data_IF_361065735754
#
_entry.id   IF_361065735754
#
_cell.length_a   1.000
_cell.length_b   1.000
_cell.length_c   1.000
_cell.angle_alpha   90.00
_cell.angle_beta   90.00
_cell.angle_gamma   90.00
#
_symmetry.space_group_name_H-M   'P 1'
#
loop_
_entity.id
_entity.type
_entity.pdbx_description
1 polymer ?
#
# COMPACT_ATOMS: atom_id res chain seq x y z
N UNK A 1 -52.07 -1.55 50.11
CA UNK A 1 -51.50 -2.29 49.20
C UNK A 1 -49.97 -1.67 49.18
N UNK A 2 -49.01 -2.56 49.08
CA UNK A 2 -47.70 -2.07 49.37
C UNK A 2 -46.81 -2.13 48.26
N UNK A 3 -46.15 -1.66 48.23
CA UNK A 3 -44.72 -1.30 47.60
C UNK A 3 -44.35 -2.40 46.84
N UNK A 4 -43.51 -2.01 45.37
CA UNK A 4 -42.33 -2.49 44.84
C UNK A 4 -41.35 -1.74 43.73
N UNK A 5 -40.57 -1.23 44.69
CA UNK A 5 -39.53 -0.54 43.63
C UNK A 5 -38.24 -1.28 43.63
N UNK A 6 -37.56 -1.19 42.30
CA UNK A 6 -37.28 -2.54 41.71
C UNK A 6 -35.25 -1.64 41.40
N UNK A 7 -35.07 -1.85 42.29
CA UNK A 7 -33.13 -1.09 42.33
C UNK A 7 -32.59 -2.16 41.58
N UNK A 8 -32.02 -1.22 40.38
CA UNK A 8 -31.03 -1.95 39.37
C UNK A 8 -29.59 -1.43 40.12
N UNK A 9 -29.00 -2.22 40.70
CA UNK A 9 -27.35 -2.19 40.72
C UNK A 9 -26.98 -2.36 39.61
N UNK A 10 -26.19 -1.21 39.16
CA UNK A 10 -25.21 -1.40 37.95
C UNK A 10 -24.04 -1.79 38.69
N UNK A 11 -23.39 -2.71 38.73
CA UNK A 11 -21.98 -3.40 39.00
C UNK A 11 -21.03 -2.79 38.02
N UNK A 12 -20.11 -1.75 37.99
CA UNK A 12 -19.15 -0.78 37.46
C UNK A 12 -18.13 -1.91 37.61
N UNK A 13 -17.56 -3.35 36.55
CA UNK A 13 -16.97 -4.13 36.52
C UNK A 13 -15.42 -3.16 37.05
N UNK A 14 -14.56 -2.40 38.02
CA UNK A 14 -13.06 -2.00 37.92
C UNK A 14 -12.46 -3.28 37.28
N UNK A 15 -11.98 -2.67 36.03
CA UNK A 15 -10.48 -3.27 34.75
C UNK A 15 -9.51 -3.31 36.25
N UNK A 16 -8.62 -4.22 36.78
CA UNK A 16 -7.67 -4.45 37.62
C UNK A 16 -6.74 -3.73 36.63
N UNK A 17 -5.94 -2.36 37.12
CA UNK A 17 -4.88 -1.35 36.63
C UNK A 17 -3.24 -2.70 36.49
N UNK A 18 -3.46 -2.95 35.68
CA UNK A 18 -1.97 -3.87 35.39
C UNK A 18 -0.82 -3.58 35.51
N UNK A 19 -0.45 -3.66 36.48
CA UNK A 19 0.82 -3.00 36.89
C UNK A 19 2.25 -3.53 35.52
N UNK A 20 2.34 -2.35 34.94
CA UNK A 20 2.32 -2.04 33.52
C UNK A 20 4.31 -2.17 33.87
N UNK A 21 4.82 -3.88 33.75
CA UNK A 21 6.08 -3.97 33.43
C UNK A 21 6.28 -3.19 32.40
N UNK A 22 7.87 -2.57 32.67
CA UNK A 22 8.76 -1.61 31.60
C UNK A 22 10.07 -2.73 31.22
N UNK A 23 9.81 -3.22 30.19
CA UNK A 23 11.30 -3.82 29.30
C UNK A 23 11.78 -2.78 28.91
N UNK A 24 13.22 -2.61 28.55
CA UNK A 24 14.26 -2.00 27.80
C UNK A 24 14.36 -2.51 27.11
N UNK A 25 13.97 -2.03 25.45
CA UNK A 25 14.20 -2.64 24.40
C UNK A 25 15.72 -1.63 23.58
N UNK A 26 16.41 -2.40 23.30
CA UNK A 26 17.87 -1.76 22.66
C UNK A 26 17.01 -0.46 21.21
N UNK A 27 17.49 0.04 20.89
CA UNK A 27 17.37 1.36 19.59
C UNK A 27 17.41 0.79 18.21
N UNK A 28 18.06 -0.62 18.29
CA UNK A 28 18.70 -1.17 17.49
C UNK A 28 18.12 -2.58 17.10
N UNK A 29 18.30 -3.44 16.24
CA UNK A 29 18.54 -4.66 16.33
C UNK A 29 16.55 -5.30 16.00
N UNK A 30 16.43 -6.37 15.77
CA UNK A 30 14.59 -7.32 15.25
C UNK A 30 13.98 -6.79 16.53
N UNK A 31 14.41 -6.74 17.82
CA UNK A 31 13.08 -6.32 19.15
C UNK A 31 12.89 -4.87 19.12
N UNK A 32 13.63 -3.86 18.15
CA UNK A 32 13.05 -2.46 18.20
C UNK A 32 11.75 -2.17 16.65
N UNK A 33 12.48 -3.11 16.28
CA UNK A 33 11.81 -3.43 14.68
C UNK A 33 10.38 -4.03 15.06
N UNK A 34 10.17 -5.09 15.57
CA UNK A 34 9.50 -6.06 16.02
C UNK A 34 8.21 -5.01 16.83
N UNK A 35 8.85 -4.53 18.22
CA UNK A 35 8.13 -3.35 19.04
C UNK A 35 7.44 -2.49 18.51
N UNK A 36 8.09 -1.78 17.38
CA UNK A 36 7.45 -0.82 16.55
C UNK A 36 6.49 -1.35 15.41
N UNK A 37 6.89 -2.64 14.51
CA UNK A 37 5.32 -2.73 14.24
C UNK A 37 4.19 -3.42 14.98
N UNK A 38 4.04 -4.07 16.29
CA UNK A 38 3.55 -4.21 17.46
C UNK A 38 2.55 -2.50 17.53
N UNK A 39 3.35 -1.64 17.74
CA UNK A 39 2.44 -0.30 17.87
C UNK A 39 1.73 0.40 16.75
N UNK A 40 2.39 0.00 15.64
CA UNK A 40 1.69 0.46 14.49
C UNK A 40 0.13 -0.74 13.77
N UNK A 41 0.45 -1.76 14.37
CA UNK A 41 -1.16 -2.79 14.12
C UNK A 41 -1.73 -2.26 15.42
N UNK A 42 -1.21 -1.72 16.37
CA UNK A 42 -2.08 -1.67 17.59
C UNK A 42 -2.37 -0.27 17.25
N UNK A 43 -2.37 0.67 15.94
CA UNK A 43 -2.37 1.80 15.51
C UNK A 43 -2.36 3.24 16.96
N UNK A 44 -1.14 2.80 17.67
CA UNK A 44 -1.16 3.65 18.53
C UNK A 44 0.51 4.75 17.78
N UNK A 45 0.31 5.84 18.24
CA UNK A 45 1.22 6.46 17.97
C UNK A 45 3.00 6.30 18.07
N UNK A 46 4.29 6.21 17.25
CA UNK A 46 5.03 5.98 17.64
C UNK A 46 5.59 7.14 18.45
N UNK A 47 6.80 6.58 19.41
CA UNK A 47 6.95 7.73 20.33
C UNK A 47 8.05 8.20 19.56
N UNK A 48 7.70 9.74 19.50
CA UNK A 48 8.59 10.67 18.32
C UNK A 48 9.16 11.16 19.56
N UNK A 49 11.04 11.21 18.92
CA UNK A 49 12.35 10.88 19.70
C UNK A 49 12.13 12.82 19.95
N UNK A 50 12.35 13.09 21.28
CA UNK A 50 12.08 14.16 21.91
C UNK A 50 13.41 15.21 21.60
N UNK A 51 14.46 14.32 21.46
CA UNK A 51 15.77 14.45 21.39
C UNK A 51 16.40 14.22 19.78
N UNK A 52 17.55 14.65 19.38
CA UNK A 52 18.41 14.81 18.42
C UNK A 52 18.82 13.56 18.31
N UNK A 53 19.25 13.08 19.63
CA UNK A 53 20.45 11.73 19.42
C UNK A 53 18.99 10.69 19.98
N UNK A 54 19.22 9.81 19.45
CA UNK A 54 18.77 8.52 19.24
C UNK A 54 19.50 7.89 20.85
N UNK A 55 18.13 8.00 21.82
CA UNK A 55 18.74 6.92 23.11
C UNK A 55 19.19 5.47 22.79
N UNK A 56 20.03 4.85 23.52
CA UNK A 56 20.80 3.85 23.31
C UNK A 56 19.84 2.42 23.42
N UNK A 57 18.50 2.66 24.24
CA UNK A 57 17.73 1.57 24.67
C UNK A 57 16.43 2.90 25.12
N UNK A 58 15.36 2.10 24.85
CA UNK A 58 13.67 2.98 24.83
C UNK A 58 13.38 1.76 26.26
N UNK A 59 12.32 2.68 27.26
CA UNK A 59 11.73 2.22 28.66
C UNK A 59 10.20 1.56 27.41
N UNK A 60 9.43 0.78 27.16
CA UNK A 60 8.49 0.42 26.95
C UNK A 60 7.47 -0.45 27.71
N UNK A 61 6.45 -0.11 27.45
CA UNK A 61 5.16 -1.04 28.06
C UNK A 61 5.39 -2.43 27.91
N UNK A 62 5.75 -3.22 28.78
CA UNK A 62 5.83 -5.09 28.32
C UNK A 62 4.48 -5.52 27.96
N UNK A 63 3.20 -4.67 28.21
CA UNK A 63 2.16 -5.40 27.51
C UNK A 63 1.80 -5.18 26.20
N UNK A 64 1.76 -6.50 25.53
CA UNK A 64 1.75 -6.44 24.28
C UNK A 64 0.42 -5.93 23.69
N UNK A 65 0.22 -4.43 22.86
CA UNK A 65 -0.34 -4.02 22.71
C UNK A 65 -1.62 -5.14 21.42
N UNK A 66 -2.68 -5.71 22.02
CA UNK A 66 -3.51 -5.99 21.39
C UNK A 66 -3.89 -5.89 20.14
N UNK A 67 -3.26 -6.60 18.17
CA UNK A 67 -2.82 -6.00 17.26
C UNK A 67 -4.87 -5.31 17.58
N UNK A 68 -5.21 -4.16 16.79
CA UNK A 68 -6.51 -3.29 16.82
C UNK A 68 -6.87 -4.36 15.51
N UNK A 69 -7.84 -5.25 15.62
CA UNK A 69 -8.60 -6.03 14.54
C UNK A 69 -8.66 -5.31 13.36
N UNK A 70 -7.41 -5.33 12.47
CA UNK A 70 -7.70 -4.58 10.87
C UNK A 70 -8.88 -4.42 10.50
N UNK A 71 -9.14 -3.51 10.80
CA UNK A 71 -10.60 -3.00 10.81
C UNK A 71 -11.26 -3.90 9.69
N UNK A 72 -12.03 -4.55 9.82
CA UNK A 72 -12.84 -5.37 8.19
C UNK A 72 -12.97 -4.67 7.53
N UNK A 73 -12.23 -4.62 6.16
CA UNK A 73 -12.07 -3.93 5.34
C UNK A 73 -13.53 -3.75 4.69
N UNK A 74 -13.97 -2.44 5.18
CA UNK A 74 -15.88 -2.56 4.82
C UNK A 74 -15.16 -1.89 3.36
N UNK A 75 -14.79 -2.74 2.12
CA UNK A 75 -15.21 -2.52 0.67
C UNK A 75 -16.59 -2.43 0.65
N UNK A 76 -16.62 -0.79 0.75
CA UNK A 76 -18.41 -0.68 0.87
C UNK A 76 -18.22 -0.39 -0.66
N UNK A 77 -18.79 -1.87 -1.66
CA UNK A 77 -19.04 -2.25 -2.41
C UNK A 77 -20.33 -1.68 -2.86
N UNK A 78 -19.69 0.08 -3.54
CA UNK A 78 -20.62 0.50 -4.62
C UNK A 78 -20.67 -0.76 -5.54
N UNK A 79 -22.18 -0.26 -6.22
CA UNK A 79 -22.86 -0.49 -6.96
C UNK A 79 -21.61 -0.33 -8.29
N UNK A 80 -21.42 0.81 -8.58
CA UNK A 80 -20.18 1.11 -9.54
C UNK A 80 -19.10 0.19 -9.61
N UNK A 81 -18.30 -0.41 -8.13
CA UNK A 81 -17.25 -1.55 -7.90
C UNK A 81 -17.67 -2.52 -8.61
N UNK A 82 -19.01 -2.98 -8.06
CA UNK A 82 -19.63 -4.30 -8.29
C UNK A 82 -19.70 -4.55 -9.71
N UNK A 83 -19.69 -3.78 -10.98
CA UNK A 83 -20.59 -3.41 -12.12
C UNK A 83 -18.62 -3.48 -12.66
N UNK A 84 -17.86 -2.98 -12.40
CA UNK A 84 -16.49 -3.04 -12.57
C UNK A 84 -16.00 -4.32 -12.76
N UNK A 85 -16.27 -4.64 -11.22
CA UNK A 85 -15.96 -6.28 -10.69
C UNK A 85 -16.21 -7.99 -12.05
N UNK A 86 -17.67 -7.32 -11.63
CA UNK A 86 -18.27 -8.03 -13.15
C UNK A 86 -17.50 -7.89 -14.42
N UNK A 87 -17.61 -6.52 -14.88
CA UNK A 87 -17.04 -6.38 -16.06
C UNK A 87 -15.38 -7.11 -16.16
N UNK A 88 -14.67 -7.00 -15.39
CA UNK A 88 -13.04 -7.64 -15.22
C UNK A 88 -13.21 -9.00 -14.06
N UNK A 89 -14.45 -9.55 -13.74
CA UNK A 89 -14.11 -10.92 -13.38
C UNK A 89 -13.99 -12.12 -14.54
N UNK A 90 -14.12 -11.97 -15.92
CA UNK A 90 -13.39 -12.78 -17.02
C UNK A 90 -12.23 -11.97 -17.31
N UNK A 91 -11.30 -13.01 -17.72
CA UNK A 91 -9.80 -12.44 -18.38
C UNK A 91 -9.59 -12.03 -19.33
N UNK A 92 -10.71 -12.95 -20.58
CA UNK A 92 -10.56 -12.73 -21.57
C UNK A 92 -11.26 -11.07 -21.58
N UNK A 93 -12.05 -10.75 -20.95
CA UNK A 93 -12.24 -9.10 -20.81
C UNK A 93 -11.49 -8.26 -20.81
N UNK A 94 -10.23 -8.48 -20.78
CA UNK A 94 -9.46 -7.55 -20.38
C UNK A 94 -8.23 -6.98 -21.75
N UNK A 95 -8.15 -7.92 -22.99
CA UNK A 95 -8.49 -6.99 -23.94
C UNK A 95 -9.04 -6.77 -25.11
N UNK A 96 -10.59 -6.95 -24.66
CA UNK A 96 -11.60 -6.64 -25.53
C UNK A 96 -12.10 -5.16 -25.52
N UNK A 97 -11.87 -4.56 -26.40
CA UNK A 97 -12.52 -3.27 -26.67
C UNK A 97 -13.69 -2.81 -26.16
N UNK A 98 -14.65 -3.13 -26.03
CA UNK A 98 -16.11 -3.40 -25.54
C UNK A 98 -15.94 -3.11 -24.35
N UNK A 99 -15.45 -4.03 -23.13
CA UNK A 99 -15.25 -4.09 -22.00
C UNK A 99 -14.37 -2.44 -21.39
N UNK A 100 -13.41 -2.39 -22.46
CA UNK A 100 -12.93 -0.88 -22.44
C UNK A 100 -14.21 0.14 -22.22
N UNK A 101 -14.70 0.09 -23.33
CA UNK A 101 -16.09 1.90 -23.45
C UNK A 101 -16.66 1.50 -22.49
N UNK A 102 -16.95 0.30 -21.94
CA UNK A 102 -18.21 -0.09 -21.03
C UNK A 102 -17.34 0.30 -19.39
N UNK A 103 -17.09 0.95 -19.48
CA UNK A 103 -16.84 1.77 -17.94
C UNK A 103 -14.92 1.76 -17.60
N UNK A 104 -14.04 0.70 -18.16
CA UNK A 104 -12.70 0.52 -18.00
C UNK A 104 -11.76 1.81 -18.20
N UNK A 105 -12.37 2.38 -19.48
CA UNK A 105 -11.43 3.75 -20.05
C UNK A 105 -11.58 5.21 -19.10
N UNK A 106 -12.79 5.10 -18.35
CA UNK A 106 -13.30 6.93 -17.30
C UNK A 106 -12.31 6.22 -15.80
N UNK A 107 -12.37 5.16 -15.52
CA UNK A 107 -11.40 4.67 -13.90
C UNK A 107 -10.06 4.87 -14.63
N UNK A 108 -9.65 4.18 -15.72
CA UNK A 108 -8.35 4.76 -16.04
C UNK A 108 -7.58 6.26 -16.13
N UNK A 109 -8.72 7.00 -16.88
CA UNK A 109 -8.37 8.64 -17.12
C UNK A 109 -8.31 9.11 -15.65
N UNK A 110 -9.01 8.54 -14.42
CA UNK A 110 -8.93 9.07 -13.70
C UNK A 110 -7.99 8.89 -12.69
N UNK A 111 -7.01 7.31 -12.81
CA UNK A 111 -5.90 6.78 -12.36
C UNK A 111 -4.48 7.42 -12.85
N UNK A 112 -4.43 7.56 -14.17
CA UNK A 112 -3.73 8.73 -14.94
C UNK A 112 -3.20 9.55 -14.57
N UNK A 113 -4.67 11.08 -14.47
CA UNK A 113 -4.57 11.44 -14.09
C UNK A 113 -4.04 12.23 -12.68
N UNK A 114 -3.73 11.29 -12.05
CA UNK A 114 -3.81 11.14 -10.65
C UNK A 114 -4.51 11.64 -10.29
N UNK A 115 -5.67 11.52 -10.65
CA UNK A 115 -6.81 12.01 -9.56
C UNK A 115 -7.59 11.21 -7.90
N UNK A 116 -7.50 11.21 -7.27
CA UNK A 116 -8.08 10.60 -5.63
C UNK A 116 -9.86 10.31 -6.25
N UNK A 117 -9.55 8.67 -6.25
CA UNK A 117 -11.22 8.16 -6.59
C UNK A 117 -12.06 8.52 -4.83
N UNK A 118 -13.12 8.94 -5.37
CA UNK A 118 -14.29 9.05 -3.82
C UNK A 118 -14.09 8.32 -3.06
N UNK A 119 -14.43 7.30 -3.94
CA UNK A 119 -14.43 5.85 -3.39
C UNK A 119 -13.21 4.96 -3.47
N UNK A 120 -12.82 4.40 -2.12
CA UNK A 120 -11.72 3.59 -2.24
C UNK A 120 -11.84 2.21 -2.91
N UNK A 121 -11.17 2.26 -4.19
CA UNK A 121 -11.52 0.65 -4.98
C UNK A 121 -10.60 -0.15 -4.00
N UNK A 122 -10.95 -1.63 -4.02
CA UNK A 122 -10.36 -2.58 -3.75
C UNK A 122 -8.69 -3.06 -5.10
N UNK A 123 -7.63 -2.87 -4.10
CA UNK A 123 -6.18 -3.01 -4.95
C UNK A 123 -6.42 -4.00 -5.99
N UNK A 124 -6.81 -5.11 -5.80
CA UNK A 124 -7.05 -6.21 -7.17
C UNK A 124 -7.49 -5.74 -8.27
N UNK A 125 -8.77 -4.78 -7.77
CA UNK A 125 -9.56 -4.16 -8.79
C UNK A 125 -8.90 -3.72 -9.52
N UNK A 126 -7.75 -2.44 -9.24
CA UNK A 126 -6.99 -1.43 -9.71
C UNK A 126 -5.93 -1.74 -11.01
N UNK A 127 -5.34 -2.97 -10.04
CA UNK A 127 -4.19 -4.36 -10.94
C UNK A 127 -5.22 -4.55 -12.28
N UNK A 128 -6.09 -5.07 -12.32
CA UNK A 128 -7.26 -5.70 -13.24
C UNK A 128 -7.21 -4.16 -14.37
N UNK A 129 -7.47 -2.57 -13.65
CA UNK A 129 -7.82 -1.67 -14.90
C UNK A 129 -6.52 -1.97 -15.58
N UNK A 130 -5.42 -1.27 -14.50
CA UNK A 130 -4.25 -1.35 -15.16
C UNK A 130 -3.40 -2.22 -16.40
N UNK A 131 -4.11 -3.24 -16.01
CA UNK A 131 -3.58 -4.60 -16.90
C UNK A 131 -4.47 -4.24 -18.43
N UNK A 132 -5.62 -3.97 -18.26
CA UNK A 132 -5.87 -3.51 -19.62
C UNK A 132 -5.77 -2.40 -20.11
N UNK A 133 -5.20 -1.32 -19.47
CA UNK A 133 -4.58 0.01 -19.91
C UNK A 133 -2.97 -0.93 -20.95
N UNK A 134 -2.27 -1.45 -20.52
CA UNK A 134 -1.06 -1.60 -20.61
C UNK A 134 -0.99 -2.68 -22.07
N UNK A 135 -2.19 -4.02 -21.94
CA UNK A 135 -2.72 -4.43 -23.00
C UNK A 135 -2.89 -3.59 -24.03
N UNK A 136 -3.90 -2.78 -23.73
CA UNK A 136 -4.54 -1.51 -24.97
C UNK A 136 -3.00 -0.97 -25.82
N UNK A 137 -2.57 -0.15 -25.22
CA UNK A 137 -1.33 0.21 -25.07
C UNK A 137 -0.11 -0.41 -25.99
N UNK A 138 -0.36 -1.37 -25.95
CA UNK A 138 0.46 -2.60 -26.65
C UNK A 138 2.25 -2.77 -25.53
N UNK A 139 1.93 -1.80 -24.54
CA UNK A 139 3.26 -2.18 -23.34
C UNK A 139 2.91 -3.56 -22.99
N UNK A 140 2.31 -4.12 -22.51
CA UNK A 140 2.14 -5.71 -22.67
C UNK A 140 2.58 -6.65 -23.18
N UNK A 141 2.96 -7.43 -23.39
CA UNK A 141 3.50 -8.40 -24.39
C UNK A 141 2.17 -9.57 -24.83
N UNK A 142 1.62 -9.58 -26.02
CA UNK A 142 0.46 -10.42 -26.06
C UNK A 142 1.01 -11.78 -27.25
N UNK A 143 0.79 -13.04 -26.72
CA UNK A 143 1.63 -14.18 -27.01
C UNK A 143 0.64 -14.05 -28.59
N UNK A 144 1.37 -14.44 -29.49
CA UNK A 144 0.94 -14.52 -30.94
C UNK A 144 0.18 -15.48 -31.11
N UNK A 145 0.10 -16.64 -30.35
CA UNK A 145 -0.59 -18.39 -30.19
C UNK A 145 -1.94 -18.13 -29.69
N UNK A 146 -1.74 -17.39 -28.49
CA UNK A 146 -2.94 -17.70 -27.75
C UNK A 146 -3.79 -16.15 -27.48
N UNK A 147 -3.18 -15.15 -28.13
CA UNK A 147 -3.74 -13.51 -28.03
C UNK A 147 -4.13 -13.53 -27.04
N UNK A 148 -3.49 -13.95 -25.25
CA UNK A 148 -3.32 -13.54 -24.61
C UNK A 148 -2.42 -12.77 -23.71
N UNK A 149 -2.67 -12.05 -22.68
CA UNK A 149 -1.63 -11.48 -22.16
C UNK A 149 -0.32 -12.54 -21.31
N UNK A 150 0.83 -12.14 -22.36
CA UNK A 150 1.60 -13.26 -21.49
C UNK A 150 1.86 -13.44 -20.29
N UNK A 151 1.66 -14.50 -19.40
CA UNK A 151 2.40 -14.49 -18.23
C UNK A 151 3.72 -13.98 -17.85
N UNK A 152 4.03 -13.21 -16.78
CA UNK A 152 5.24 -12.90 -16.69
C UNK A 152 6.53 -14.08 -16.38
N UNK A 153 7.16 -14.39 -17.06
CA UNK A 153 8.00 -15.33 -16.59
C UNK A 153 7.92 -15.56 -14.94
N UNK A 154 8.18 -16.98 -14.89
CA UNK A 154 8.54 -17.21 -13.51
C UNK A 154 9.77 -16.89 -12.88
N UNK A 155 9.59 -15.98 -12.22
CA UNK A 155 10.73 -15.32 -11.39
C UNK A 155 12.28 -16.49 -10.84
N UNK A 156 13.29 -16.47 -11.02
CA UNK A 156 14.34 -17.17 -11.41
C UNK A 156 14.32 -18.08 -9.74
N UNK A 157 14.79 -19.37 -9.72
CA UNK A 157 14.68 -19.78 -8.72
C UNK A 157 15.72 -18.95 -7.21
N UNK A 158 15.07 -18.78 -6.39
CA UNK A 158 16.19 -17.92 -5.28
C UNK A 158 17.78 -19.39 -5.26
N UNK A 159 18.36 -19.02 -4.51
CA UNK A 159 19.47 -19.64 -4.79
C UNK A 159 18.87 -20.46 -3.49
N UNK A 160 18.72 -21.63 -2.90
CA UNK A 160 18.34 -22.24 -1.93
C UNK A 160 19.59 -21.61 -0.69
N UNK A 161 20.60 -21.38 -0.91
CA UNK A 161 22.48 -20.85 -0.13
C UNK A 161 21.95 -19.06 -0.26
N UNK A 162 20.57 -18.63 0.05
CA UNK A 162 20.65 -17.33 1.00
C UNK A 162 21.15 -17.20 1.85
N UNK A 163 22.76 -17.31 1.48
CA UNK A 163 23.80 -16.43 2.67
C UNK A 163 22.98 -15.99 4.09
N UNK A 164 22.67 -16.72 5.49
CA UNK A 164 22.39 -16.10 6.05
C UNK A 164 22.38 -14.45 6.20
N UNK A 165 21.68 -13.46 5.72
CA UNK A 165 22.20 -12.18 5.52
C UNK A 165 23.32 -11.85 6.72
N UNK A 166 24.74 -11.54 6.45
CA UNK A 166 25.82 -11.89 7.69
C UNK A 166 25.07 -10.62 8.17
N UNK A 167 24.59 -11.10 9.73
CA UNK A 167 24.43 -10.32 11.00
C UNK A 167 25.52 -9.04 10.98
N UNK A 168 25.35 -8.23 10.45
CA UNK A 168 26.27 -6.69 10.12
C UNK A 168 26.66 -6.86 11.39
N UNK A 169 28.21 -7.31 11.98
CA UNK A 169 28.38 -7.02 12.73
C UNK A 169 28.43 -5.51 13.27
N UNK A 170 28.49 -4.94 14.60
CA UNK A 170 28.49 -4.06 15.13
C UNK A 170 29.67 -3.43 15.84
N UNK A 171 30.37 -3.84 14.61
CA UNK A 171 31.82 -3.73 14.68
C UNK A 171 32.48 -2.46 13.65
N UNK A 172 31.91 -1.66 13.45
CA UNK A 172 32.37 -0.61 12.64
C UNK A 172 31.70 0.87 13.11
N UNK A 173 32.43 0.72 14.58
CA UNK A 173 32.72 1.88 14.80
C UNK A 173 34.01 3.15 13.67
N UNK A 174 33.17 3.54 12.80
CA UNK A 174 34.56 4.10 11.85
C UNK A 174 33.94 5.38 12.16
N UNK A 175 35.04 6.11 12.63
CA UNK A 175 35.56 7.46 12.91
C UNK A 175 35.18 8.97 11.82
N UNK A 176 34.38 8.57 10.75
CA UNK A 176 34.75 9.20 9.79
C UNK A 176 33.10 10.50 10.33
N UNK A 177 33.32 11.49 10.57
CA UNK A 177 33.17 12.64 10.82
C UNK A 177 33.27 13.67 9.06
N UNK A 178 32.26 13.05 8.51
CA UNK A 178 32.08 13.40 7.12
C UNK A 178 30.98 13.69 6.56
N UNK A 179 30.70 15.07 6.59
CA UNK A 179 29.28 16.11 6.79
C UNK A 179 28.78 15.73 5.35
N UNK A 180 27.92 14.38 4.81
CA UNK A 180 27.53 14.41 3.72
C UNK A 180 26.06 15.43 3.77
N UNK A 181 26.48 16.61 3.35
CA UNK A 181 25.53 17.54 2.27
C UNK A 181 24.70 16.58 1.57
N UNK A 182 23.17 16.49 2.10
CA UNK A 182 22.50 15.97 0.79
C UNK A 182 22.22 17.30 -0.57
N UNK A 183 22.87 17.20 -1.16
CA UNK A 183 21.82 17.58 -1.79
C UNK A 183 20.97 17.24 -2.59
N UNK A 184 20.02 18.77 -2.67
CA UNK A 184 18.67 18.96 -2.62
C UNK A 184 17.49 18.01 -4.36
N UNK A 185 16.88 17.87 -3.96
CA UNK A 185 16.29 17.10 -4.81
C UNK A 185 16.15 17.98 -5.80
N UNK A 186 16.53 17.84 -7.22
CA UNK A 186 16.36 18.14 -8.80
C UNK A 186 15.11 17.97 -8.81
N UNK A 187 14.57 19.40 -9.27
CA UNK A 187 13.14 19.50 -9.49
C UNK A 187 13.21 19.21 -11.22
N UNK A 188 12.68 17.93 -11.26
CA UNK A 188 11.83 17.63 -12.69
C UNK A 188 11.08 18.88 -13.57
N UNK A 189 11.74 19.31 -14.19
CA UNK A 189 11.26 20.82 -15.22
C UNK A 189 11.34 20.16 -16.65
N UNK A 190 10.15 19.89 -16.70
CA UNK A 190 10.17 19.62 -18.67
C UNK A 190 10.52 18.39 -19.30
N UNK A 191 8.93 17.94 -19.27
CA UNK A 191 8.98 16.83 -20.36
C UNK A 191 8.83 17.20 -21.70
N UNK A 192 8.88 16.83 -22.82
CA UNK A 192 9.23 17.42 -24.35
C UNK A 192 7.86 17.74 -24.78
N UNK A 193 7.72 18.97 -25.09
CA UNK A 193 6.62 19.61 -26.06
C UNK A 193 7.07 18.97 -27.53
N UNK A 194 5.95 17.99 -27.20
CA UNK A 194 5.83 17.27 -28.81
C UNK A 194 4.56 18.48 -29.91
N UNK A 195 5.66 19.17 -30.70
CA UNK A 195 4.92 20.50 -31.70
C UNK A 195 4.32 19.12 -32.51
N UNK A 196 3.28 18.84 -32.66
CA UNK A 196 2.11 18.02 -33.77
C UNK A 196 1.65 19.52 -34.95
N UNK A 197 3.08 19.27 -35.44
CA UNK A 197 3.07 20.25 -37.02
C UNK A 197 2.59 19.09 -38.17
N UNK A 198 1.66 19.16 -38.69
CA UNK A 198 1.94 17.85 -39.91
C UNK A 198 0.41 17.79 -40.26
N UNK A 199 0.23 18.59 -41.30
CA UNK A 199 -0.62 18.29 -42.49
C UNK A 199 -2.00 18.05 -42.66
N UNK A 200 -2.85 19.05 -42.99
CA UNK A 200 -3.68 19.40 -43.76
C UNK A 200 -3.87 18.25 -45.14
N UNK A 201 -4.81 18.15 -45.35
CA UNK A 201 -5.17 18.35 -46.83
C UNK A 201 -5.56 16.76 -48.11
N UNK A 202 -6.51 17.10 -48.88
CA UNK A 202 -6.83 16.41 -49.64
C UNK A 202 -7.81 14.76 -49.77
N UNK A 203 -8.81 14.50 -50.56
CA UNK A 203 -9.64 14.89 -51.33
C UNK A 203 -10.89 14.91 -51.34
N UNK A 204 -11.93 15.58 -52.00
CA UNK A 204 -13.11 15.09 -52.24
C UNK A 204 -12.83 13.91 -53.65
N UNK A 205 -13.90 13.17 -53.32
CA UNK A 205 -14.26 12.05 -54.51
C UNK A 205 -15.91 11.82 -54.29
N UNK A 206 -16.80 12.40 -55.74
CA UNK A 206 -18.14 11.88 -55.98
C UNK A 206 -18.83 11.14 -55.67
#
# INVERSE_FOLDING_TARGET
MTSAQVEKQSSKTKKPKADAQMTNIPSYGVDFFEHRRKLWLAGKAYPQPTSSELPLTYTVTAMDPQPKSFVKSISRETPSIQRLDRLLQNERAIGDKSTWDNGVSRVWSMLDCGRHLSTPIPLNLVIKVLRCSWVRDGTWTIDPVTKRPAVPPESPPLPSDIVPIPQLDPLLKSKHKGQLRLSSPTKWKNGPVIDEEGSEMVSSGK
#
